data_IF_829399622466
#
_entry.id   IF_829399622466
#
_cell.length_a   1.000
_cell.length_b   1.000
_cell.length_c   1.000
_cell.angle_alpha   90.00
_cell.angle_beta   90.00
_cell.angle_gamma   90.00
#
_symmetry.space_group_name_H-M   'P 1'
#
loop_
_entity.id
_entity.type
_entity.pdbx_description
1 polymer ?
#
# COMPACT_ATOMS: atom_id res chain seq x y z
N UNK A 1 48.12 -13.72 -17.62
CA UNK A 1 47.24 -13.16 -17.32
C UNK A 1 45.75 -12.60 -16.91
N UNK A 2 44.80 -13.10 -16.65
CA UNK A 2 43.39 -13.61 -16.57
C UNK A 2 43.24 -11.47 -16.34
N UNK A 3 42.76 -11.09 -17.31
CA UNK A 3 42.03 -9.80 -17.09
C UNK A 3 40.54 -10.10 -16.10
N UNK A 4 40.51 -9.77 -15.08
CA UNK A 4 39.18 -9.93 -14.13
C UNK A 4 38.35 -8.90 -15.11
N UNK A 5 37.06 -9.70 -15.71
CA UNK A 5 35.71 -8.43 -16.19
C UNK A 5 35.69 -7.70 -14.92
N UNK A 6 35.86 -6.43 -15.69
CA UNK A 6 34.91 -5.52 -14.40
C UNK A 6 33.82 -6.00 -14.21
N UNK A 7 33.30 -6.11 -13.27
CA UNK A 7 31.97 -6.78 -11.83
C UNK A 7 30.91 -5.46 -13.05
N UNK A 8 29.92 -5.82 -13.26
CA UNK A 8 28.86 -4.74 -13.46
C UNK A 8 28.40 -3.88 -12.37
N UNK A 9 29.01 -2.57 -12.25
CA UNK A 9 28.68 -1.95 -10.61
C UNK A 9 27.33 -1.43 -11.20
N UNK A 10 26.29 -1.95 -10.24
CA UNK A 10 25.36 -1.42 -9.93
C UNK A 10 25.15 -0.08 -9.26
N UNK A 11 24.71 1.21 -9.83
CA UNK A 11 24.79 1.84 -8.91
C UNK A 11 24.15 2.13 -7.49
N UNK A 12 24.73 1.88 -6.56
CA UNK A 12 24.95 1.60 -5.37
C UNK A 12 23.55 2.44 -4.37
N UNK A 13 23.34 3.72 -5.13
CA UNK A 13 22.15 4.61 -4.81
C UNK A 13 20.93 3.77 -5.44
N UNK A 14 21.30 3.29 -6.80
CA UNK A 14 19.61 2.36 -7.41
C UNK A 14 18.92 1.40 -6.16
N UNK A 15 20.02 1.07 -6.09
CA UNK A 15 19.68 -0.39 -5.05
C UNK A 15 18.96 -0.23 -3.71
N UNK A 16 20.18 1.20 -2.83
CA UNK A 16 19.27 1.66 -1.52
C UNK A 16 18.03 2.18 -1.93
N UNK A 17 17.94 3.25 -3.34
CA UNK A 17 16.23 3.50 -3.19
C UNK A 17 15.49 2.89 -2.92
N UNK A 18 15.99 1.62 -4.38
CA UNK A 18 14.97 0.77 -4.67
C UNK A 18 14.15 -0.13 -3.22
N UNK A 19 15.37 -0.20 -2.16
CA UNK A 19 14.94 -1.62 -0.90
C UNK A 19 14.23 -0.23 -0.05
N UNK A 20 15.02 1.08 0.47
CA UNK A 20 14.20 1.40 0.85
C UNK A 20 12.75 1.90 0.77
N UNK A 21 12.52 2.70 -0.46
CA UNK A 21 11.14 2.69 -1.22
C UNK A 21 10.12 1.23 -0.77
N UNK A 22 10.42 -0.08 -0.77
CA UNK A 22 10.13 -1.48 -0.75
C UNK A 22 10.02 -1.58 0.88
N UNK A 23 10.67 -0.93 1.61
CA UNK A 23 10.78 -1.17 3.06
C UNK A 23 9.62 0.19 3.97
N UNK A 24 9.59 1.53 3.26
CA UNK A 24 8.35 2.23 3.50
C UNK A 24 7.24 1.91 3.30
N UNK A 25 6.87 1.45 1.91
CA UNK A 25 5.67 0.61 1.37
C UNK A 25 5.36 -0.38 1.93
N UNK A 26 6.14 -0.89 2.80
CA UNK A 26 5.48 -2.27 3.36
C UNK A 26 5.30 -2.07 4.40
N UNK A 27 6.17 -1.11 5.12
CA UNK A 27 5.30 -0.45 6.53
C UNK A 27 3.79 -0.01 6.08
N UNK A 28 4.13 0.96 5.49
CA UNK A 28 2.59 1.94 4.98
C UNK A 28 1.83 0.42 4.77
N UNK A 29 1.65 -0.15 3.88
CA UNK A 29 0.88 -1.18 3.76
C UNK A 29 0.27 -2.23 4.88
N UNK A 30 1.33 -2.01 6.12
CA UNK A 30 0.77 -3.44 7.32
C UNK A 30 0.09 -2.00 7.85
N UNK A 31 0.48 -0.60 8.16
CA UNK A 31 -0.43 -0.07 8.73
C UNK A 31 -1.62 0.56 8.74
N UNK A 32 -1.76 0.27 7.00
CA UNK A 32 -2.83 0.28 5.95
C UNK A 32 -3.82 -0.97 6.76
N UNK A 33 -3.45 -1.94 6.69
CA UNK A 33 -3.92 -3.10 6.84
C UNK A 33 -4.19 -3.18 8.76
N UNK A 34 -3.55 -3.03 9.32
CA UNK A 34 -4.43 -2.53 10.45
C UNK A 34 -5.36 -1.89 11.02
N UNK A 35 -4.90 -0.96 10.14
CA UNK A 35 -6.29 0.16 10.18
C UNK A 35 -7.65 -0.51 9.84
N UNK A 36 -7.45 -0.91 8.68
CA UNK A 36 -8.70 -1.70 7.99
C UNK A 36 -9.37 -2.53 8.79
N UNK A 37 -8.13 -3.56 9.57
CA UNK A 37 -8.87 -4.75 10.10
C UNK A 37 -9.47 -4.11 11.96
N UNK A 38 -8.94 -2.81 12.39
CA UNK A 38 -9.24 -2.31 13.50
C UNK A 38 -10.70 -2.02 13.14
N UNK A 39 -11.15 -1.01 12.29
CA UNK A 39 -12.02 -0.42 11.83
C UNK A 39 -13.19 -1.61 11.38
N UNK A 40 -13.18 -2.94 11.14
CA UNK A 40 -13.80 -3.53 10.53
C UNK A 40 -14.28 -4.30 12.31
N UNK A 41 -13.40 -4.59 13.08
CA UNK A 41 -13.67 -5.15 14.31
C UNK A 41 -14.57 -3.90 15.11
N UNK A 42 -14.14 -3.18 15.25
CA UNK A 42 -15.22 -2.27 15.78
C UNK A 42 -16.34 -2.09 15.35
N UNK A 43 -16.72 -2.67 13.63
CA UNK A 43 -17.79 -2.27 13.19
C UNK A 43 -18.90 -3.58 13.97
N UNK A 44 -18.13 -4.86 14.17
CA UNK A 44 -18.39 -6.15 14.36
C UNK A 44 -18.89 -6.49 15.62
N UNK A 45 -18.31 -5.09 16.71
CA UNK A 45 -19.02 -4.70 18.37
C UNK A 45 -20.74 -4.91 18.07
N UNK A 46 -21.33 -5.56 19.04
CA UNK A 46 -22.65 -5.33 19.19
C UNK A 46 -23.13 -4.14 19.77
N UNK A 47 -23.00 -2.51 18.69
CA UNK A 47 -23.10 -1.38 19.05
C UNK A 47 -24.45 -0.93 18.65
N UNK A 48 -25.08 -2.00 17.84
CA UNK A 48 -26.49 -1.66 17.19
C UNK A 48 -27.56 -2.69 17.61
N UNK A 49 -27.51 -2.94 18.69
CA UNK A 49 -28.32 -4.24 19.44
C UNK A 49 -29.68 -3.01 19.21
N UNK A 50 -30.10 -1.88 18.81
CA UNK A 50 -31.18 -1.03 19.39
C UNK A 50 -32.03 0.04 18.66
N UNK A 51 -31.11 0.45 18.02
CA UNK A 51 -30.92 1.57 16.72
C UNK A 51 -30.48 1.19 15.39
N UNK A 52 -30.36 -0.15 15.04
CA UNK A 52 -29.33 -0.32 13.84
C UNK A 52 -30.34 0.12 12.57
N UNK A 53 -31.42 0.80 13.12
CA UNK A 53 -32.33 1.10 11.50
C UNK A 53 -31.99 2.91 11.86
N UNK A 54 -31.22 3.75 12.41
CA UNK A 54 -31.32 4.79 12.20
C UNK A 54 -30.35 5.25 10.85
N UNK A 55 -30.75 5.84 9.99
CA UNK A 55 -30.04 6.43 8.69
C UNK A 55 -28.74 6.54 9.47
N UNK A 56 -28.25 6.90 10.53
CA UNK A 56 -26.78 7.77 11.13
C UNK A 56 -26.02 6.51 11.02
N UNK A 57 -26.44 5.83 11.59
CA UNK A 57 -25.68 4.04 11.76
C UNK A 57 -25.10 3.62 10.67
N UNK A 58 -26.41 3.29 9.34
CA UNK A 58 -25.70 3.05 8.11
C UNK A 58 -25.07 3.92 7.44
N UNK A 59 -24.77 5.36 7.81
CA UNK A 59 -23.39 6.24 6.85
C UNK A 59 -22.93 5.56 7.64
N UNK A 60 -22.32 5.26 8.99
CA UNK A 60 -21.48 5.02 9.32
C UNK A 60 -20.79 3.84 9.00
N UNK A 61 -21.45 2.90 9.30
CA UNK A 61 -21.19 1.31 8.47
C UNK A 61 -20.59 1.32 7.45
N UNK A 62 -21.23 2.58 6.27
CA UNK A 62 -21.00 2.23 5.16
C UNK A 62 -19.35 3.04 4.68
N UNK A 63 -19.40 4.42 5.33
CA UNK A 63 -18.06 4.99 5.75
C UNK A 63 -17.40 3.87 5.89
N UNK A 64 -17.17 3.45 6.89
CA UNK A 64 -15.91 2.41 7.77
C UNK A 64 -15.83 1.56 7.11
N UNK A 65 -16.93 0.61 5.92
CA UNK A 65 -16.45 -0.52 5.18
C UNK A 65 -15.67 0.07 4.11
N UNK A 66 -15.83 1.10 3.24
CA UNK A 66 -15.77 1.83 2.02
C UNK A 66 -14.39 1.97 2.41
N UNK A 67 -13.85 2.85 3.40
CA UNK A 67 -12.73 3.08 3.70
C UNK A 67 -11.73 2.11 4.43
N UNK A 68 -12.21 1.11 4.47
CA UNK A 68 -11.49 -0.28 4.91
C UNK A 68 -11.32 -0.64 3.54
N UNK A 69 -12.25 -1.32 2.80
CA UNK A 69 -11.62 -1.27 1.42
C UNK A 69 -11.39 -0.67 0.45
N UNK A 70 -11.34 0.37 0.57
CA UNK A 70 -10.10 1.84 -0.09
C UNK A 70 -8.83 1.35 0.06
N UNK A 71 -8.42 1.12 1.57
CA UNK A 71 -7.13 1.26 1.97
C UNK A 71 -6.80 0.02 1.85
N UNK A 72 -7.57 -1.37 1.89
CA UNK A 72 -6.77 -2.57 2.30
C UNK A 72 -6.63 -2.92 -0.04
N UNK A 73 -7.53 -2.11 -0.26
CA UNK A 73 -7.02 -2.81 -1.55
C UNK A 73 -5.97 -1.66 -2.35
N UNK A 74 -6.19 -0.78 -2.24
CA UNK A 74 -5.10 0.29 -2.68
C UNK A 74 -3.45 -0.69 -2.12
N UNK A 75 -3.57 -0.79 -0.96
CA UNK A 75 -1.98 -1.22 -0.15
C UNK A 75 -1.78 -2.79 -1.30
N UNK A 76 -2.53 -3.56 -1.53
CA UNK A 76 -2.90 -4.74 -2.06
C UNK A 76 -2.35 -4.56 -3.90
N UNK A 77 -3.06 -3.22 -4.45
CA UNK A 77 -2.28 -2.54 -5.60
C UNK A 77 -1.28 -2.36 -5.70
N UNK A 78 -0.68 -1.14 -4.88
CA UNK A 78 0.52 -0.86 -4.65
C UNK A 78 1.47 -2.13 -4.74
N UNK A 79 1.23 -2.58 -3.49
CA UNK A 79 2.43 -4.02 -3.67
C UNK A 79 2.39 -4.91 -5.18
N UNK A 80 1.68 -5.21 -6.01
CA UNK A 80 1.39 -5.85 -6.80
C UNK A 80 2.22 -4.97 -8.24
N UNK A 81 1.96 -3.37 -8.19
CA UNK A 81 2.73 -2.54 -9.36
C UNK A 81 4.08 -2.53 -8.89
N UNK A 82 3.85 -2.49 -7.43
CA UNK A 82 5.64 -2.03 -7.25
C UNK A 82 6.76 -3.51 -7.38
N UNK A 83 6.11 -5.21 -6.98
CA UNK A 83 6.59 -5.94 -7.45
C UNK A 83 6.39 -6.32 -8.58
N UNK A 84 5.69 -6.57 -9.65
CA UNK A 84 5.78 -6.94 -10.83
C UNK A 84 6.37 -5.82 -12.15
N UNK A 85 6.73 -4.28 -11.50
CA UNK A 85 7.21 -3.40 -12.13
C UNK A 85 8.62 -3.63 -11.69
N UNK A 86 9.04 -4.16 -10.76
CA UNK A 86 10.32 -4.08 -10.45
C UNK A 86 11.10 -5.81 -10.53
N UNK A 87 10.05 -6.92 -10.75
CA UNK A 87 10.73 -8.03 -11.29
C UNK A 87 10.64 -7.99 -13.05
N UNK A 88 9.85 -7.47 -13.65
CA UNK A 88 9.59 -6.61 -14.96
C UNK A 88 11.01 -6.16 -15.51
N UNK A 89 11.52 -5.18 -15.02
CA UNK A 89 12.80 -4.18 -15.26
C UNK A 89 13.69 -4.81 -14.64
N UNK A 90 14.08 -5.49 -13.59
CA UNK A 90 14.94 -6.46 -13.33
C UNK A 90 14.92 -7.68 -14.68
N UNK A 91 14.14 -8.48 -15.04
CA UNK A 91 14.21 -9.18 -16.06
C UNK A 91 14.99 -8.85 -17.21
N UNK A 92 14.41 -7.55 -17.65
CA UNK A 92 15.10 -6.70 -19.15
C UNK A 92 16.11 -5.99 -18.83
N UNK A 93 16.79 -6.15 -17.51
CA UNK A 93 17.71 -5.13 -17.16
C UNK A 93 17.97 -3.69 -17.56
N UNK A 94 16.49 -3.20 -17.27
CA UNK A 94 16.45 -2.24 -17.62
C UNK A 94 16.88 -1.15 -16.67
N UNK A 95 17.70 -0.05 -16.68
CA UNK A 95 17.87 1.88 -15.89
C UNK A 95 16.44 1.84 -15.11
N UNK A 96 16.73 2.24 -13.75
CA UNK A 96 15.65 2.86 -13.01
C UNK A 96 14.66 1.54 -12.62
N UNK A 97 15.02 1.07 -11.90
CA UNK A 97 14.04 0.34 -11.13
C UNK A 97 13.62 0.43 -9.89
N UNK A 98 13.68 1.89 -9.40
CA UNK A 98 13.20 2.61 -8.20
C UNK A 98 11.50 2.93 -8.63
N UNK A 99 11.25 3.60 -9.81
CA UNK A 99 9.87 3.58 -10.63
C UNK A 99 8.95 3.07 -10.06
N UNK A 100 8.87 1.58 -10.12
CA UNK A 100 7.33 1.13 -9.82
C UNK A 100 7.34 1.31 -8.40
N UNK A 101 8.43 0.94 -7.52
CA UNK A 101 8.00 1.00 -5.72
C UNK A 101 8.00 2.14 -5.32
N UNK A 102 8.31 3.41 -6.27
CA UNK A 102 8.03 4.78 -6.14
C UNK A 102 6.24 4.82 -6.72
N UNK A 103 5.73 4.30 -7.52
CA UNK A 103 4.63 4.47 -8.15
C UNK A 103 3.41 3.44 -6.99
N UNK A 104 4.36 2.48 -6.96
CA UNK A 104 3.45 1.74 -5.53
C UNK A 104 2.98 2.42 -4.40
N UNK A 105 4.38 2.96 -3.75
CA UNK A 105 3.79 3.33 -2.54
C UNK A 105 3.32 4.70 -3.03
N UNK A 106 2.89 5.58 -4.11
CA UNK A 106 2.48 6.78 -4.21
C UNK A 106 0.81 5.94 -4.41
N UNK A 107 0.44 5.01 -4.83
CA UNK A 107 -1.14 4.40 -4.83
C UNK A 107 -1.20 4.44 -3.19
N UNK A 108 -0.67 3.33 -2.59
CA UNK A 108 -0.91 3.38 -0.95
C UNK A 108 -1.21 4.32 -0.11
N UNK A 109 -0.40 5.52 -0.34
CA UNK A 109 -0.50 6.94 0.18
C UNK A 109 -1.64 7.57 -0.32
N UNK A 110 -2.26 7.49 -1.52
CA UNK A 110 -3.22 8.07 -2.21
C UNK A 110 -4.69 7.32 -1.43
N UNK A 111 -4.84 5.38 -1.52
CA UNK A 111 -5.71 5.16 -0.91
C UNK A 111 -5.66 5.79 0.69
N UNK A 112 -4.75 5.60 1.32
CA UNK A 112 -4.75 6.04 2.78
C UNK A 112 -5.34 7.17 2.80
N UNK A 113 -4.84 8.24 1.88
CA UNK A 113 -5.89 9.45 1.87
C UNK A 113 -7.29 9.46 1.95
N UNK A 114 -7.44 9.01 0.52
CA UNK A 114 -9.07 8.58 0.64
C UNK A 114 -9.97 8.35 1.55
N UNK A 115 -9.14 6.86 2.33
CA UNK A 115 -10.13 6.31 2.93
C UNK A 115 -9.74 6.94 3.87
N UNK A 116 -9.42 8.14 4.91
CA UNK A 116 -9.12 8.72 5.79
C UNK A 116 -9.80 9.98 5.38
N UNK A 117 -10.30 10.37 3.89
CA UNK A 117 -11.15 11.30 3.78
C UNK A 117 -13.02 10.44 3.77
N UNK A 118 -12.91 9.50 3.39
CA UNK A 118 -14.28 8.83 3.80
C UNK A 118 -14.40 8.65 4.95
N UNK A 119 -13.52 8.63 6.21
CA UNK A 119 -13.83 8.35 7.41
C UNK A 119 -14.19 9.75 8.34
N UNK A 120 -13.62 11.05 7.89
CA UNK A 120 -13.67 12.13 8.22
C UNK A 120 -14.94 12.93 8.03
N UNK A 121 -15.59 12.54 6.86
CA UNK A 121 -16.39 13.44 5.63
C UNK A 121 -17.53 12.58 5.83
#
# INVERSE_FOLDING_TARGET
MAGSAPTPHRPAGDVTATTVLFVVQGALSAVCFGLALLSLIYLMMPICSDNCDSPDVTRFVHRTFVGAVVIAGGAALGLLVSGAGALVTGLRHRPGMWKWPALGLAVTVVSGLIAVGVWVN
#
